data_IF_129705014712
#
_entry.id   IF_129705014712
#
_cell.length_a   1.000
_cell.length_b   1.000
_cell.length_c   1.000
_cell.angle_alpha   90.00
_cell.angle_beta   90.00
_cell.angle_gamma   90.00
#
_symmetry.space_group_name_H-M   'P 1'
#
loop_
_entity.id
_entity.type
_entity.pdbx_description
1 polymer ?
#
# COMPACT_ATOMS: atom_id res chain seq x y z
N UNK A 1 -5.24 -4.09 -35.47
CA UNK A 1 -4.12 -3.37 -35.34
C UNK A 1 -3.66 -3.25 -33.89
N UNK A 2 -2.70 -4.45 -33.79
CA UNK A 2 -1.83 -4.50 -32.66
C UNK A 2 -0.97 -3.61 -32.35
N UNK A 3 -1.54 -3.20 -31.03
CA UNK A 3 -0.06 -1.77 -30.49
C UNK A 3 0.84 -2.38 -30.27
N UNK A 4 1.79 -1.77 -30.97
CA UNK A 4 3.41 -2.59 -30.92
C UNK A 4 3.79 -2.35 -29.22
N UNK A 5 4.90 -3.32 -28.53
CA UNK A 5 5.08 -4.10 -27.46
C UNK A 5 5.89 -3.10 -26.94
N UNK A 6 5.65 -1.88 -26.58
CA UNK A 6 6.21 -1.03 -25.36
C UNK A 6 6.97 -1.18 -24.04
N UNK A 7 8.25 -2.16 -24.13
CA UNK A 7 8.41 -2.84 -23.08
C UNK A 7 7.92 -2.66 -21.53
N UNK A 8 7.40 -3.41 -21.42
CA UNK A 8 6.46 -3.90 -20.33
C UNK A 8 7.55 -4.16 -19.26
N UNK A 9 7.66 -2.90 -17.99
CA UNK A 9 9.15 -3.42 -17.21
C UNK A 9 9.27 -4.19 -16.14
N UNK A 10 8.47 -5.46 -16.23
CA UNK A 10 8.06 -6.07 -15.82
C UNK A 10 8.17 -7.39 -17.18
N UNK A 11 10.24 -8.12 -17.25
CA UNK A 11 9.82 -9.12 -17.83
C UNK A 11 9.22 -10.53 -17.51
N UNK A 12 8.31 -11.26 -17.93
CA UNK A 12 7.74 -12.55 -17.41
C UNK A 12 8.62 -12.83 -16.32
N UNK A 13 7.88 -12.46 -15.32
CA UNK A 13 7.06 -13.36 -13.98
C UNK A 13 6.20 -14.36 -14.62
N UNK A 14 6.92 -15.74 -14.49
CA UNK A 14 6.12 -16.61 -14.79
C UNK A 14 5.32 -17.44 -13.75
N UNK A 15 4.20 -16.86 -13.56
CA UNK A 15 3.28 -17.04 -12.80
C UNK A 15 3.24 -18.59 -12.53
N UNK A 16 3.12 -19.16 -11.14
CA UNK A 16 3.20 -20.54 -10.71
C UNK A 16 1.61 -21.18 -10.91
N UNK A 17 1.60 -22.55 -11.67
CA UNK A 17 0.77 -23.33 -12.34
C UNK A 17 -0.64 -23.38 -11.58
N UNK A 18 -1.76 -22.67 -11.18
CA UNK A 18 -2.75 -22.18 -10.11
C UNK A 18 -3.79 -23.84 -10.75
N UNK A 19 -3.94 -24.96 -9.83
CA UNK A 19 -4.48 -25.87 -9.63
C UNK A 19 -6.10 -25.23 -9.36
N UNK A 20 -6.84 -25.33 -10.96
CA UNK A 20 -8.32 -25.33 -11.08
C UNK A 20 -9.11 -26.21 -9.74
N UNK A 21 -9.19 -25.98 -8.68
CA UNK A 21 -10.81 -26.74 -8.01
C UNK A 21 -11.67 -25.28 -6.94
N UNK A 22 -12.60 -25.23 -7.24
CA UNK A 22 -13.81 -24.43 -6.26
C UNK A 22 -13.50 -24.39 -4.80
N UNK A 23 -14.49 -23.40 -4.55
CA UNK A 23 -14.44 -22.90 -3.05
C UNK A 23 -13.45 -22.54 -2.56
N UNK A 24 -13.48 -21.05 -2.13
CA UNK A 24 -12.28 -20.23 -1.27
C UNK A 24 -10.96 -20.69 -1.84
N UNK A 25 -10.50 -19.52 -2.15
CA UNK A 25 -9.36 -19.68 -2.46
C UNK A 25 -8.20 -20.06 -0.72
N UNK A 26 -7.80 -20.60 -0.92
CA UNK A 26 -6.90 -21.30 0.53
C UNK A 26 -6.92 -19.64 1.26
N UNK A 27 -6.81 -19.86 2.65
CA UNK A 27 -6.33 -19.02 3.78
C UNK A 27 -5.39 -19.51 3.82
N UNK A 28 -4.62 -20.31 3.25
CA UNK A 28 -3.19 -20.66 3.77
C UNK A 28 -2.35 -20.12 2.30
N UNK A 29 -2.73 -19.16 1.78
CA UNK A 29 -2.04 -18.17 1.13
C UNK A 29 -1.71 -16.36 1.11
N UNK A 30 -2.52 -16.61 2.91
CA UNK A 30 -2.54 -15.81 3.74
C UNK A 30 -1.36 -14.82 4.34
N UNK A 31 -0.42 -16.25 4.46
CA UNK A 31 1.67 -15.59 4.61
C UNK A 31 2.20 -15.73 3.72
N UNK A 32 1.73 -16.30 2.77
CA UNK A 32 3.05 -16.15 1.26
C UNK A 32 2.95 -15.33 0.48
N UNK A 33 2.32 -13.85 0.90
CA UNK A 33 2.70 -12.64 -0.03
C UNK A 33 2.22 -11.44 0.90
N UNK A 34 3.53 -11.12 1.42
CA UNK A 34 4.16 -10.01 1.89
C UNK A 34 4.57 -9.32 0.59
N UNK A 35 4.15 -9.90 -0.56
CA UNK A 35 4.39 -8.83 -2.05
C UNK A 35 4.97 -8.01 -2.32
N UNK A 36 4.67 -6.96 -1.60
CA UNK A 36 5.10 -5.40 -1.62
C UNK A 36 6.27 -5.78 -1.09
N UNK A 37 7.26 -6.13 0.21
CA UNK A 37 8.33 -6.24 0.54
C UNK A 37 8.59 -7.26 -0.25
N UNK A 38 8.40 -8.58 -0.88
CA UNK A 38 9.18 -9.14 -1.78
C UNK A 38 9.63 -8.38 -2.95
N UNK A 39 8.55 -7.93 -3.76
CA UNK A 39 8.51 -7.40 -4.76
C UNK A 39 9.61 -6.41 -4.94
N UNK A 40 9.80 -5.44 -3.75
CA UNK A 40 10.91 -4.44 -3.44
C UNK A 40 12.12 -5.20 -3.40
N UNK A 41 11.54 -6.11 -2.36
CA UNK A 41 13.54 -6.95 -2.35
C UNK A 41 14.21 -7.82 -3.54
N UNK A 42 13.49 -8.12 -4.29
CA UNK A 42 13.54 -8.88 -5.39
C UNK A 42 14.35 -7.47 -6.68
N UNK A 43 13.77 -6.26 -6.23
CA UNK A 43 14.16 -5.24 -6.37
C UNK A 43 15.20 -4.63 -6.05
N UNK A 44 16.17 -5.03 -5.07
CA UNK A 44 17.25 -4.42 -4.62
C UNK A 44 18.28 -3.83 -6.08
N UNK A 45 18.17 -4.76 -6.97
CA UNK A 45 18.86 -3.88 -8.25
C UNK A 45 18.15 -2.21 -8.74
N UNK A 46 16.97 -2.83 -8.79
CA UNK A 46 16.26 -1.49 -9.45
C UNK A 46 15.87 -0.08 -8.82
N UNK A 47 15.63 -0.66 -7.61
CA UNK A 47 15.74 0.45 -6.35
C UNK A 47 16.59 1.44 -6.08
N UNK A 48 17.91 0.59 -6.11
CA UNK A 48 19.17 1.33 -5.74
C UNK A 48 19.48 1.99 -7.00
N UNK A 49 18.76 1.41 -8.55
CA UNK A 49 19.34 1.99 -9.84
C UNK A 49 18.68 3.21 -10.12
N UNK A 50 17.57 3.72 -10.05
CA UNK A 50 16.23 4.68 -9.90
C UNK A 50 17.33 5.72 -8.68
N UNK A 51 17.02 5.30 -7.56
CA UNK A 51 17.71 6.22 -6.22
C UNK A 51 19.01 6.99 -7.26
N UNK A 52 19.96 5.94 -7.64
CA UNK A 52 21.45 6.24 -8.14
C UNK A 52 21.39 7.17 -9.24
N UNK A 53 20.56 6.77 -10.03
CA UNK A 53 19.92 7.19 -11.65
C UNK A 53 19.95 8.71 -10.74
N UNK A 54 18.83 9.50 -9.96
CA UNK A 54 18.84 10.57 -9.66
C UNK A 54 20.06 11.66 -9.21
N UNK A 55 20.03 12.43 -10.05
CA UNK A 55 20.90 13.54 -9.27
C UNK A 55 21.12 14.29 -7.78
N UNK A 56 22.04 14.30 -7.20
CA UNK A 56 22.06 14.78 -6.10
C UNK A 56 21.72 16.03 -6.07
N UNK A 57 21.51 16.94 -6.96
CA UNK A 57 20.64 18.68 -6.95
C UNK A 57 19.02 18.34 -7.73
N UNK A 58 18.71 17.07 -7.43
CA UNK A 58 17.29 16.87 -7.76
C UNK A 58 16.24 17.22 -6.10
N UNK A 59 15.89 18.18 -6.83
CA UNK A 59 14.73 18.89 -5.08
C UNK A 59 13.93 17.90 -4.22
N UNK A 60 13.55 16.54 -5.13
CA UNK A 60 12.80 15.72 -4.61
C UNK A 60 13.83 14.82 -4.06
N UNK A 61 14.47 14.30 -4.22
CA UNK A 61 15.62 13.59 -3.47
C UNK A 61 16.79 14.18 -2.66
N UNK A 62 16.64 15.73 -2.35
CA UNK A 62 17.22 16.91 -1.22
C UNK A 62 15.98 16.41 -0.12
N UNK A 63 14.78 16.75 -0.54
CA UNK A 63 14.12 16.68 0.54
C UNK A 63 13.88 15.51 1.38
N UNK A 64 13.40 14.42 0.72
CA UNK A 64 13.90 13.01 1.39
C UNK A 64 15.12 12.66 1.72
N UNK A 65 16.44 13.15 1.60
CA UNK A 65 17.42 12.99 2.36
C UNK A 65 17.50 13.97 3.41
N UNK A 66 17.11 15.11 3.26
CA UNK A 66 17.02 16.01 4.64
C UNK A 66 16.18 15.33 5.75
N UNK A 67 15.15 14.71 5.36
CA UNK A 67 14.20 14.27 6.32
C UNK A 67 13.10 14.98 6.66
N UNK A 68 12.89 16.08 5.78
CA UNK A 68 11.73 16.95 5.57
C UNK A 68 10.25 16.43 5.26
N UNK A 69 10.37 15.88 3.63
CA UNK A 69 9.23 15.47 4.07
C UNK A 69 9.21 14.36 2.91
N UNK A 70 8.38 13.14 3.04
CA UNK A 70 8.54 12.03 1.62
C UNK A 70 9.55 10.99 2.18
N UNK A 71 9.52 9.70 1.73
CA UNK A 71 10.42 8.51 1.63
C UNK A 71 10.72 8.24 0.28
N UNK A 72 11.29 7.36 -0.24
CA UNK A 72 11.96 6.77 -1.26
C UNK A 72 10.79 5.90 -2.08
N UNK A 73 9.64 5.84 -0.76
CA UNK A 73 8.54 5.05 -1.75
C UNK A 73 7.60 5.88 -2.99
N UNK A 74 8.12 7.35 -2.19
CA UNK A 74 7.42 8.15 -2.50
C UNK A 74 7.58 8.73 -4.27
N UNK A 75 9.44 8.58 -4.21
CA UNK A 75 9.91 8.94 -5.25
C UNK A 75 9.81 7.52 -6.36
N UNK A 76 9.45 6.57 -5.95
CA UNK A 76 9.30 5.29 -6.65
C UNK A 76 8.15 5.36 -7.36
N UNK A 77 6.92 5.99 -6.51
CA UNK A 77 5.33 6.27 -7.22
C UNK A 77 5.31 6.91 -8.01
N UNK A 78 6.09 7.94 -8.22
CA UNK A 78 6.26 9.32 -8.89
C UNK A 78 7.10 8.71 -10.14
N UNK A 79 8.18 7.55 -10.56
CA UNK A 79 9.06 7.36 -11.13
C UNK A 79 8.68 6.27 -12.16
N UNK A 80 8.77 5.12 -11.24
CA UNK A 80 8.39 3.57 -11.51
C UNK A 80 7.49 3.19 -11.65
N UNK A 81 6.52 2.40 -10.59
CA UNK A 81 5.42 2.42 -10.48
C UNK A 81 4.76 2.45 -9.32
N UNK A 82 3.23 2.51 -9.01
CA UNK A 82 2.64 2.46 -7.57
C UNK A 82 2.89 1.16 -6.83
N UNK A 83 2.61 0.14 -7.51
CA UNK A 83 2.69 -1.02 -7.04
C UNK A 83 1.40 -2.12 -6.62
N UNK A 84 1.10 -2.92 -5.81
CA UNK A 84 0.07 -3.80 -4.98
C UNK A 84 -1.15 -2.11 -4.22
N UNK A 85 -2.34 -2.63 -4.48
CA UNK A 85 -3.31 -1.97 -3.99
C UNK A 85 -4.03 -3.17 -3.01
N UNK A 86 -4.00 -2.69 -1.54
CA UNK A 86 -4.73 -3.83 -0.75
C UNK A 86 -5.88 -3.43 0.26
N UNK A 87 -6.59 -3.95 0.28
CA UNK A 87 -8.02 -3.30 1.09
C UNK A 87 -8.11 -4.15 2.25
N UNK A 88 -8.42 -3.93 3.56
CA UNK A 88 -8.55 -4.37 4.46
C UNK A 88 -7.60 -5.34 4.98
N UNK A 89 -6.02 -4.94 4.88
CA UNK A 89 -5.02 -6.29 4.87
C UNK A 89 -5.29 -7.18 3.93
N UNK A 90 -6.20 -7.26 3.11
CA UNK A 90 -6.58 -8.79 1.77
C UNK A 90 -6.53 -8.32 0.63
N UNK A 91 -6.16 -9.20 -0.48
CA UNK A 91 -6.60 -8.57 -1.65
C UNK A 91 -8.33 -8.50 -1.82
N UNK A 92 -8.55 -7.15 -2.67
CA UNK A 92 -9.74 -7.09 -3.06
C UNK A 92 -10.75 -8.44 -3.80
N UNK A 93 -11.24 -8.73 -2.93
CA UNK A 93 -12.29 -9.50 -2.75
C UNK A 93 -13.12 -9.99 -4.56
N UNK A 94 -13.25 -10.96 -5.39
CA UNK A 94 -14.15 -10.89 -6.64
C UNK A 94 -15.59 -10.08 -5.86
N UNK A 95 -15.93 -9.02 -6.33
CA UNK A 95 -17.02 -8.23 -6.27
C UNK A 95 -18.53 -8.31 -7.66
N UNK A 96 -17.40 -8.80 -8.45
CA UNK A 96 -18.57 -9.32 -9.86
C UNK A 96 -18.69 -11.16 -9.72
N UNK A 97 -19.29 -11.75 -10.47
CA UNK A 97 -19.30 -13.02 -10.86
C UNK A 97 -17.95 -13.69 -11.22
N UNK A 98 -17.03 -13.82 -10.27
CA UNK A 98 -16.05 -14.55 -10.86
C UNK A 98 -14.88 -13.89 -11.51
N UNK A 99 -15.21 -12.37 -11.38
CA UNK A 99 -14.50 -11.24 -11.56
C UNK A 99 -14.11 -10.02 -10.43
N UNK A 100 -12.79 -9.59 -10.75
CA UNK A 100 -13.22 -7.86 -10.05
C UNK A 100 -13.48 -6.94 -10.68
N UNK A 101 -13.48 -6.40 -12.29
CA UNK A 101 -13.91 -5.58 -12.94
C UNK A 101 -14.96 -6.79 -14.21
N UNK A 102 -16.04 -5.53 -14.62
CA UNK A 102 -16.77 -6.23 -15.83
C UNK A 102 -16.09 -6.20 -17.09
N UNK A 103 -15.04 -5.26 -16.96
CA UNK A 103 -13.90 -5.37 -17.97
C UNK A 103 -12.59 -6.57 -18.28
N UNK A 104 -13.10 -7.82 -17.10
CA UNK A 104 -11.60 -8.80 -17.11
C UNK A 104 -12.37 -9.79 -17.35
N UNK A 105 -11.80 -10.94 -18.08
CA UNK A 105 -11.88 -12.12 -17.82
C UNK A 105 -12.55 -12.67 -16.74
N UNK A 106 -13.58 -13.86 -16.49
CA UNK A 106 -13.54 -14.60 -15.78
C UNK A 106 -12.61 -15.31 -15.05
N UNK A 107 -12.41 -16.17 -13.90
CA UNK A 107 -11.44 -16.25 -13.14
C UNK A 107 -9.70 -15.84 -13.80
N UNK A 108 -9.49 -14.69 -13.83
CA UNK A 108 -8.36 -14.25 -14.76
C UNK A 108 -7.49 -14.13 -13.44
N UNK A 109 -6.32 -14.88 -13.38
CA UNK A 109 -5.22 -14.46 -12.34
C UNK A 109 -4.24 -13.31 -12.54
N UNK A 110 -4.13 -12.82 -13.45
CA UNK A 110 -2.75 -11.77 -13.71
C UNK A 110 -2.87 -11.10 -13.37
N UNK A 111 -2.16 -10.25 -12.86
CA UNK A 111 -1.05 -8.85 -11.84
C UNK A 111 -1.98 -8.06 -12.35
N UNK A 112 -2.48 -7.46 -13.36
CA UNK A 112 -3.35 -6.43 -13.79
C UNK A 112 -4.77 -6.89 -13.13
N UNK A 113 -5.02 -7.96 -13.53
CA UNK A 113 -6.23 -8.10 -12.87
C UNK A 113 -6.52 -8.28 -11.44
N UNK A 114 -5.32 -8.60 -10.37
CA UNK A 114 -5.05 -8.64 -9.38
C UNK A 114 -4.15 -7.22 -8.79
N UNK A 115 -5.24 -6.09 -9.04
CA UNK A 115 -4.62 -4.83 -8.03
C UNK A 115 -3.31 -4.45 -8.09
N UNK A 116 -2.29 -4.98 -8.67
CA UNK A 116 -1.78 -4.77 -9.29
C UNK A 116 -1.19 -3.09 -10.21
N UNK A 117 -0.71 -2.00 -9.61
CA UNK A 117 -0.80 -0.85 -10.44
C UNK A 117 1.11 -0.83 -10.93
N UNK A 118 1.23 -0.64 -12.54
CA UNK A 118 2.34 -1.06 -13.06
C UNK A 118 2.38 -0.32 -13.25
N UNK A 119 2.02 1.07 -13.94
CA UNK A 119 2.25 2.74 -14.34
C UNK A 119 2.57 3.70 -12.71
N UNK A 120 3.33 4.39 -13.30
CA UNK A 120 3.80 5.64 -12.29
C UNK A 120 2.86 6.64 -12.04
N UNK A 121 2.57 7.49 -11.54
CA UNK A 121 2.04 8.81 -11.31
C UNK A 121 2.88 10.27 -12.26
N UNK A 122 3.83 10.03 -12.98
CA UNK A 122 4.62 10.46 -14.14
C UNK A 122 4.16 9.91 -15.31
N UNK A 123 3.64 8.10 -15.62
CA UNK A 123 3.29 8.42 -16.84
C UNK A 123 1.81 8.09 -16.72
N UNK A 124 1.15 8.25 -15.47
CA UNK A 124 -0.41 8.39 -15.56
C UNK A 124 -0.75 6.88 -15.09
N UNK A 125 -2.24 6.58 -14.65
CA UNK A 125 -2.54 5.35 -14.64
C UNK A 125 -4.38 4.81 -15.58
N UNK A 126 -3.74 3.76 -15.80
CA UNK A 126 -5.18 2.92 -16.92
C UNK A 126 -6.39 3.56 -15.84
N UNK A 127 -7.96 3.46 -16.44
CA UNK A 127 -8.80 3.62 -15.94
C UNK A 127 -9.10 2.47 -15.07
N UNK A 128 -8.57 1.02 -14.89
CA UNK A 128 -8.54 0.42 -14.43
C UNK A 128 -7.70 0.22 -13.48
N UNK A 129 -6.64 0.89 -13.46
CA UNK A 129 -5.58 0.52 -11.95
C UNK A 129 -5.84 1.95 -11.25
N UNK A 130 -6.32 3.21 -11.52
CA UNK A 130 -7.52 4.45 -11.00
C UNK A 130 -8.08 3.84 -10.38
N UNK A 131 -8.80 2.76 -10.82
CA UNK A 131 -10.35 2.61 -9.78
C UNK A 131 -9.99 1.63 -8.62
N UNK A 132 -8.98 1.21 -9.25
CA UNK A 132 -8.41 0.03 -7.52
C UNK A 132 -7.14 0.77 -6.50
N UNK A 133 -6.35 2.02 -7.51
CA UNK A 133 -5.68 3.34 -6.57
C UNK A 133 -7.07 3.97 -5.55
N UNK A 134 -8.08 4.49 -6.00
CA UNK A 134 -8.84 5.01 -5.46
C UNK A 134 -10.09 4.41 -4.43
N UNK A 135 -10.41 2.91 -4.66
CA UNK A 135 -10.74 1.83 -3.58
C UNK A 135 -9.90 1.87 -2.15
N UNK A 136 -8.45 2.04 -2.54
CA UNK A 136 -7.38 1.70 -1.27
C UNK A 136 -7.21 2.77 -0.77
N UNK A 137 -7.15 4.31 -1.65
CA UNK A 137 -7.42 4.78 -1.16
C UNK A 137 -8.57 5.88 0.02
N UNK A 138 -9.87 5.46 -0.62
CA UNK A 138 -10.90 5.63 0.25
C UNK A 138 -11.21 4.49 1.71
N UNK A 139 -10.40 3.52 1.52
CA UNK A 139 -10.24 3.04 2.98
C UNK A 139 -9.09 3.94 3.86
N UNK A 140 -8.09 4.38 3.49
CA UNK A 140 -7.50 5.00 4.16
C UNK A 140 -8.02 6.48 4.80
N UNK A 141 -8.96 7.15 3.64
CA UNK A 141 -9.69 8.31 4.47
C UNK A 141 -10.47 8.17 5.38
N UNK A 142 -11.42 6.55 5.34
CA UNK A 142 -12.14 6.43 6.15
C UNK A 142 -11.65 5.78 7.38
N UNK A 143 -10.70 5.26 7.59
CA UNK A 143 -9.69 4.56 8.46
C UNK A 143 -9.45 6.03 9.19
N UNK A 144 -9.27 7.13 8.98
CA UNK A 144 -8.64 8.46 9.41
C UNK A 144 -9.66 9.06 10.09
N UNK A 145 -10.73 9.22 9.54
CA UNK A 145 -12.06 9.65 9.87
C UNK A 145 -12.43 8.83 11.65
N UNK A 146 -12.14 7.45 11.49
CA UNK A 146 -12.98 6.49 12.66
C UNK A 146 -11.73 6.94 13.81
N UNK A 147 -10.49 6.52 13.36
CA UNK A 147 -9.57 7.10 14.42
C UNK A 147 -9.03 8.12 14.50
N UNK A 148 -9.66 9.19 14.54
CA UNK A 148 -10.03 10.69 14.78
C UNK A 148 -10.88 11.01 15.87
N UNK A 149 -12.34 9.82 15.98
CA UNK A 149 -13.14 10.07 16.73
C UNK A 149 -12.54 8.97 18.13
N UNK A 150 -12.40 8.02 17.85
CA UNK A 150 -11.78 7.29 18.73
C UNK A 150 -10.60 7.75 19.72
N UNK A 151 -9.65 7.73 19.01
CA UNK A 151 -8.39 8.46 19.78
C UNK A 151 -8.75 9.51 20.61
N UNK A 152 -9.62 10.70 19.99
CA UNK A 152 -9.99 11.63 20.70
C UNK A 152 -10.61 11.68 21.90
N UNK A 153 -11.85 10.64 22.01
CA UNK A 153 -12.78 10.12 23.11
C UNK A 153 -11.45 9.56 24.18
N UNK A 154 -11.06 8.10 23.99
CA UNK A 154 -9.77 8.13 24.87
C UNK A 154 -9.36 9.04 25.25
N UNK A 155 -8.78 10.06 24.60
CA UNK A 155 -7.69 11.01 25.20
C UNK A 155 -8.66 11.61 26.23
N UNK A 156 -9.90 11.80 26.19
CA UNK A 156 -10.19 12.67 26.88
C UNK A 156 -10.77 11.79 28.46
N UNK A 157 -11.28 10.35 28.04
CA UNK A 157 -11.75 9.53 29.10
C UNK A 157 -10.23 9.11 30.25
N UNK A 158 -8.93 9.17 29.06
CA UNK A 158 -7.89 9.36 30.24
C UNK A 158 -7.36 10.46 30.68
N UNK A 159 -7.55 12.00 30.36
CA UNK A 159 -7.41 13.15 30.63
C UNK A 159 -8.03 13.29 31.90
N UNK A 160 -9.11 12.62 31.91
CA UNK A 160 -10.45 12.63 33.35
C UNK A 160 -10.02 11.68 34.44
N UNK A 161 -9.64 10.63 33.74
CA UNK A 161 -9.06 9.33 34.75
C UNK A 161 -7.83 9.78 35.43
N UNK A 162 -7.29 10.60 35.30
CA UNK A 162 -5.67 11.21 35.70
C UNK A 162 -5.64 12.09 36.27
N UNK A 163 -6.95 13.12 36.23
CA UNK A 163 -7.01 14.70 36.31
C UNK A 163 -6.29 14.78 38.00
N UNK A 164 -6.50 13.82 38.69
CA UNK A 164 -6.65 14.20 40.08
C UNK A 164 -5.10 13.45 40.70
N UNK A 165 -3.96 13.11 39.99
CA UNK A 165 -2.84 12.81 40.20
C UNK A 165 -1.87 13.87 40.10
N UNK A 166 -1.46 14.23 40.68
CA UNK A 166 -0.18 15.55 41.13
C UNK A 166 1.08 14.94 41.53
N UNK A 167 2.27 15.64 41.40
CA UNK A 167 3.18 15.77 42.17
C UNK A 167 3.08 16.47 43.55
N UNK A 168 3.14 15.63 44.75
CA UNK A 168 3.32 16.61 45.96
C UNK A 168 4.94 16.62 46.39
N UNK A 169 5.07 18.18 46.96
CA UNK A 169 6.45 18.14 46.98
C UNK A 169 6.48 17.26 48.62
N UNK A 170 8.14 16.72 49.07
CA UNK A 170 7.56 16.02 50.15
C UNK A 170 7.03 14.21 50.20
N UNK A 171 8.47 13.18 49.97
CA UNK A 171 8.09 12.20 49.97
C UNK A 171 6.79 11.57 51.10
N UNK A 172 6.11 11.08 50.45
CA UNK A 172 4.67 10.19 51.26
C UNK A 172 4.35 11.46 53.02
N UNK A 173 3.35 12.22 52.71
CA UNK A 173 2.80 12.13 53.53
C UNK A 173 1.51 12.42 53.93
N UNK A 174 0.78 11.39 54.55
CA UNK A 174 -0.16 11.09 55.20
C UNK A 174 -0.90 9.88 54.48
N UNK A 175 -0.90 8.65 54.71
CA UNK A 175 -1.87 8.00 55.50
C UNK A 175 -3.43 8.71 55.27
N UNK A 176 -4.38 7.75 54.73
CA UNK A 176 -5.88 7.89 54.98
C UNK A 176 -5.78 6.29 54.38
#
# INVERSE_FOLDING_TARGET
>A
MRRPDNGTFIGHIENPPLTAEGENAPEELDDEFDVLRESLELGDGKFKLEISNLKEDNNIKQMVVAGSKGSFINILQMSVCVGQQSVEGKRIPFGFRHRILPHFTKDDFNLEAHWFVENSYLRGLTPQEFFFYAMAGREGLIDTAVKTVETGYIQRCLVKALEDVQVCYAAQSATR
#
